data_IF_141892259351
#
_entry.id   IF_141892259351
#
_cell.length_a   1.000
_cell.length_b   1.000
_cell.length_c   1.000
_cell.angle_alpha   90.00
_cell.angle_beta   90.00
_cell.angle_gamma   90.00
#
_symmetry.space_group_name_H-M   'P 1'
#
loop_
_entity.id
_entity.type
_entity.pdbx_description
1 polymer ?
#
# COMPACT_ATOMS: atom_id res chain seq x y z
N UNK A 1 -11.47 25.03 -2.18
CA UNK A 1 -10.96 23.94 -1.58
C UNK A 1 -11.21 22.32 -2.62
N UNK A 2 -11.38 22.43 -4.01
CA UNK A 2 -11.75 21.13 -4.45
C UNK A 2 -10.27 20.74 -5.19
N UNK A 3 -9.31 21.24 -5.29
CA UNK A 3 -8.06 21.22 -6.13
C UNK A 3 -7.35 20.42 -4.83
N UNK A 4 -7.27 20.06 -3.83
CA UNK A 4 -6.32 19.66 -2.56
C UNK A 4 -7.09 18.18 -2.50
N UNK A 5 -8.18 17.74 -2.98
CA UNK A 5 -9.19 16.33 -2.79
C UNK A 5 -8.50 15.47 -3.57
N UNK A 6 -8.77 15.98 -4.83
CA UNK A 6 -8.59 15.26 -5.96
C UNK A 6 -6.67 15.13 -5.94
N UNK A 7 -6.10 16.20 -6.10
CA UNK A 7 -4.14 15.96 -5.68
C UNK A 7 -4.15 14.75 -4.54
N UNK A 8 -4.59 14.53 -3.53
CA UNK A 8 -4.23 13.46 -2.57
C UNK A 8 -4.86 12.20 -2.95
N UNK A 9 -6.16 12.40 -4.07
CA UNK A 9 -6.48 10.87 -4.67
C UNK A 9 -5.50 10.20 -5.47
N UNK A 10 -4.93 11.20 -6.87
CA UNK A 10 -4.34 11.17 -7.76
C UNK A 10 -2.56 10.63 -7.37
N UNK A 11 -2.29 11.09 -6.08
CA UNK A 11 -0.67 10.90 -5.53
C UNK A 11 -0.58 9.66 -5.53
N UNK A 12 0.60 9.31 -6.31
CA UNK A 12 0.88 7.66 -6.53
C UNK A 12 1.72 7.37 -5.19
N UNK A 13 2.10 6.34 -4.91
CA UNK A 13 2.66 5.89 -3.90
C UNK A 13 4.15 5.83 -4.18
N UNK A 14 5.36 6.22 -3.66
CA UNK A 14 6.46 5.51 -4.60
C UNK A 14 7.66 4.90 -3.25
N UNK A 15 7.54 3.02 -3.94
CA UNK A 15 8.38 2.99 -2.97
C UNK A 15 9.23 1.70 -3.53
N UNK A 16 10.72 1.74 -3.20
CA UNK A 16 12.05 1.38 -3.62
C UNK A 16 12.26 0.17 -2.79
N UNK A 17 11.96 -0.91 -2.51
CA UNK A 17 12.20 -1.80 -1.66
C UNK A 17 12.28 -2.98 -1.71
N UNK A 18 12.91 -3.97 -1.13
CA UNK A 18 12.41 -5.20 -0.77
C UNK A 18 11.77 -5.79 0.42
N UNK A 19 10.68 -6.14 0.75
CA UNK A 19 10.00 -6.53 1.71
C UNK A 19 9.63 -8.02 2.13
N UNK A 20 10.25 -8.98 2.85
CA UNK A 20 10.18 -10.20 3.52
C UNK A 20 9.09 -10.33 4.45
N UNK A 21 7.89 -11.09 4.09
CA UNK A 21 6.63 -11.37 4.46
C UNK A 21 6.88 -13.05 4.99
N UNK A 22 6.85 -13.19 6.61
CA UNK A 22 6.88 -14.29 6.58
C UNK A 22 5.64 -14.93 7.36
N UNK A 23 5.20 -16.00 7.49
CA UNK A 23 3.93 -16.72 7.54
C UNK A 23 3.48 -16.22 8.80
N UNK A 24 2.31 -15.43 8.84
CA UNK A 24 1.53 -15.02 10.25
C UNK A 24 1.89 -13.52 10.36
N UNK A 25 3.00 -12.90 9.21
CA UNK A 25 2.84 -11.32 9.32
C UNK A 25 2.23 -10.62 8.80
N UNK A 26 1.74 -9.18 9.39
CA UNK A 26 0.74 -8.32 8.71
C UNK A 26 1.10 -7.69 7.56
N UNK A 27 0.37 -7.45 6.34
CA UNK A 27 0.61 -6.03 5.47
C UNK A 27 1.15 -4.97 6.37
N UNK A 28 0.69 -4.83 7.84
CA UNK A 28 1.37 -3.62 8.08
C UNK A 28 2.54 -3.70 8.25
N UNK A 29 3.80 -4.23 7.90
CA UNK A 29 4.93 -4.72 7.63
C UNK A 29 5.10 -3.94 6.59
N UNK A 30 4.35 -3.57 5.69
CA UNK A 30 4.86 -3.45 4.03
C UNK A 30 4.22 -1.96 4.41
N UNK A 31 2.57 -1.89 4.93
CA UNK A 31 2.35 -0.42 5.19
C UNK A 31 3.27 0.38 5.94
N UNK A 32 4.41 0.20 6.86
CA UNK A 32 5.65 0.53 7.52
C UNK A 32 6.97 0.99 6.71
N UNK A 33 6.91 0.63 5.64
CA UNK A 33 7.65 0.88 4.93
C UNK A 33 7.09 2.41 3.49
N UNK A 34 6.10 2.94 3.96
CA UNK A 34 5.78 3.70 3.33
C UNK A 34 5.42 5.03 4.01
N UNK A 35 6.29 6.13 3.22
CA UNK A 35 6.19 7.55 4.46
C UNK A 35 4.99 7.51 5.29
N UNK A 36 5.34 8.68 6.60
CA UNK A 36 4.12 8.80 7.00
C UNK A 36 2.67 9.05 6.34
N UNK A 37 3.06 10.29 5.50
CA UNK A 37 1.72 10.39 4.59
C UNK A 37 0.80 9.31 3.77
N UNK A 38 1.65 8.85 3.38
CA UNK A 38 1.14 7.29 1.99
C UNK A 38 0.80 6.52 3.08
N UNK A 39 1.50 6.44 3.95
CA UNK A 39 0.62 5.62 4.98
C UNK A 39 -0.56 5.67 5.16
N UNK A 40 -0.98 6.66 6.03
CA UNK A 40 -2.17 7.88 6.22
C UNK A 40 -3.14 7.24 4.72
N UNK A 41 -2.84 8.13 3.56
CA UNK A 41 -4.12 7.67 2.88
C UNK A 41 -4.26 6.23 2.36
N UNK A 42 -2.84 5.47 2.34
CA UNK A 42 -3.36 4.14 1.96
C UNK A 42 -4.25 3.11 3.33
N UNK A 43 -3.87 3.65 4.55
CA UNK A 43 -5.00 3.45 5.27
C UNK A 43 -6.42 3.43 4.96
N UNK A 44 -6.81 4.86 4.90
CA UNK A 44 -7.77 5.69 4.32
C UNK A 44 -8.10 4.47 3.24
N UNK A 45 -7.60 4.04 1.81
CA UNK A 45 -7.75 3.50 1.16
C UNK A 45 -8.35 2.36 1.45
N UNK A 46 -7.53 1.23 2.32
CA UNK A 46 -8.00 0.12 2.50
C UNK A 46 -9.34 -0.16 3.15
N UNK A 47 -9.52 0.56 4.29
CA UNK A 47 -10.76 1.02 5.17
C UNK A 47 -12.19 1.54 4.17
N UNK A 48 -12.17 2.62 3.09
CA UNK A 48 -12.58 2.73 1.94
C UNK A 48 -13.32 1.45 1.01
N UNK A 49 -12.32 0.85 1.07
CA UNK A 49 -12.88 0.06 -0.20
C UNK A 49 -12.73 -1.81 0.54
N UNK A 50 -13.00 -1.96 1.45
CA UNK A 50 -12.53 -3.14 2.08
C UNK A 50 -11.87 -4.21 1.73
N UNK A 51 -10.59 -3.63 1.51
CA UNK A 51 -9.58 -4.51 1.04
C UNK A 51 -9.13 -5.42 2.34
N UNK A 52 -9.52 -7.03 1.74
CA UNK A 52 -8.72 -7.82 2.69
C UNK A 52 -7.68 -8.51 2.47
N UNK A 53 -6.59 -8.31 3.87
CA UNK A 53 -5.21 -8.79 3.73
C UNK A 53 -5.01 -10.02 4.45
N UNK A 54 -6.73 -10.62 4.90
CA UNK A 54 -6.57 -12.56 5.19
C UNK A 54 -5.71 -13.18 3.77
N UNK A 55 -5.59 -12.66 2.98
CA UNK A 55 -5.23 -13.63 1.83
C UNK A 55 -3.97 -13.22 1.63
N UNK A 56 -2.77 -12.25 2.72
CA UNK A 56 -1.56 -12.31 2.11
C UNK A 56 -1.16 -13.52 2.33
N UNK A 57 -0.07 -13.71 1.21
CA UNK A 57 0.92 -14.72 1.20
C UNK A 57 2.54 -14.23 2.02
N UNK A 58 2.70 -15.25 2.36
CA UNK A 58 4.63 -15.05 2.82
C UNK A 58 5.46 -15.34 1.88
N UNK A 59 5.84 -14.22 1.57
CA UNK A 59 6.99 -14.42 0.44
C UNK A 59 7.90 -12.75 0.21
N UNK A 60 8.76 -12.95 -0.55
CA UNK A 60 9.27 -11.93 -0.96
C UNK A 60 8.33 -10.60 -1.97
N UNK A 61 8.66 -9.58 -1.44
CA UNK A 61 7.44 -8.24 -2.07
C UNK A 61 9.03 -7.50 -2.38
N UNK A 62 9.29 -7.61 -4.02
CA UNK A 62 9.93 -6.13 -4.92
C UNK A 62 8.77 -5.37 -5.28
N UNK A 63 9.39 -4.22 -4.31
CA UNK A 63 8.99 -2.52 -5.15
C UNK A 63 9.93 -1.79 -5.31
N UNK A 64 9.41 -1.25 -6.99
CA UNK A 64 10.28 -0.44 -7.87
C UNK A 64 9.59 0.38 -8.32
N UNK A 65 9.07 1.73 -7.88
CA UNK A 65 8.74 2.62 -8.88
C UNK A 65 7.22 3.15 -8.28
N UNK A 66 6.54 4.16 -8.56
CA UNK A 66 5.25 4.45 -8.25
C UNK A 66 4.14 4.01 -8.67
N UNK A 67 3.06 3.67 -7.32
CA UNK A 67 2.37 3.06 -7.69
C UNK A 67 0.76 3.67 -7.32
N UNK A 68 -0.25 3.68 -8.31
CA UNK A 68 -1.62 3.69 -7.68
C UNK A 68 -1.62 3.16 -6.54
N UNK A 69 -3.01 3.84 -5.73
CA UNK A 69 -3.07 2.73 -4.16
C UNK A 69 -3.83 1.20 -4.58
N UNK A 70 -4.85 1.48 -5.79
CA UNK A 70 -5.01 0.09 -7.00
C UNK A 70 -4.23 -0.81 -6.69
N UNK A 71 -3.22 -0.40 -7.76
CA UNK A 71 -1.72 -1.01 -8.05
C UNK A 71 -1.32 -1.93 -7.07
N UNK A 72 -1.00 -0.95 -6.13
CA UNK A 72 -0.21 -1.56 -4.95
C UNK A 72 -1.11 -2.33 -4.29
N UNK A 73 -2.08 -2.48 -4.20
CA UNK A 73 -2.64 -3.30 -3.22
C UNK A 73 -3.24 -4.39 -4.27
N UNK A 74 -3.14 -4.14 -5.33
CA UNK A 74 -2.90 -5.77 -6.46
C UNK A 74 -1.54 -6.49 -6.31
N UNK A 75 -0.87 -6.11 -6.06
CA UNK A 75 1.14 -6.24 -6.16
C UNK A 75 1.00 -6.97 -4.49
N UNK A 76 0.41 -6.34 -3.73
CA UNK A 76 0.38 -7.30 -2.43
C UNK A 76 -0.69 -8.53 -2.72
N UNK A 77 -1.83 -8.35 -2.71
CA UNK A 77 -2.76 -9.92 -2.88
C UNK A 77 -2.77 -10.21 -4.00
N UNK A 78 -1.71 -10.81 -4.80
CA UNK A 78 -1.20 -11.08 -6.13
C UNK A 78 -2.13 -12.35 -6.70
#
# INVERSE_FOLDING_TARGET
MIILSIYFFTKKITLNEKITIDSGESASKILNQLGTLDKIRMKLYIKNHDVDFSKLEPGNYQFSGSYTKAEFVAKILK
#
